data_IF_022314594931
#
_entry.id   IF_022314594931
#
_cell.length_a   1.000
_cell.length_b   1.000
_cell.length_c   1.000
_cell.angle_alpha   90.00
_cell.angle_beta   90.00
_cell.angle_gamma   90.00
#
_symmetry.space_group_name_H-M   'P 1'
#
loop_
_entity.id
_entity.type
_entity.pdbx_description
1 polymer ?
#
# COMPACT_ATOMS: atom_id res chain seq x y z
N UNK A 1 -33.10 -70.62 0.46
CA UNK A 1 -32.40 -70.38 0.96
C UNK A 1 -30.75 -70.04 1.01
N UNK A 2 -30.76 -69.05 2.25
CA UNK A 2 -29.20 -68.39 2.89
C UNK A 2 -29.21 -67.52 1.27
N UNK A 3 -29.17 -66.44 1.23
CA UNK A 3 -28.72 -65.02 2.70
C UNK A 3 -27.42 -64.80 1.55
N UNK A 4 -27.20 -63.50 1.02
CA UNK A 4 -27.01 -62.11 1.67
C UNK A 4 -25.43 -62.07 2.64
N UNK A 5 -24.23 -61.29 2.33
CA UNK A 5 -23.21 -61.10 2.45
C UNK A 5 -22.45 -61.72 1.74
N UNK A 6 -21.77 -60.87 0.47
CA UNK A 6 -20.56 -59.86 1.15
C UNK A 6 -20.55 -59.26 0.04
N UNK A 7 -21.49 -57.56 -0.08
CA UNK A 7 -21.49 -56.76 -0.53
C UNK A 7 -21.59 -56.19 0.63
N UNK A 8 -20.13 -55.82 1.46
CA UNK A 8 -19.74 -55.09 2.72
C UNK A 8 -18.46 -54.31 2.33
N UNK A 9 -18.83 -53.23 2.23
CA UNK A 9 -18.13 -52.23 2.34
C UNK A 9 -16.74 -52.04 1.12
N UNK A 10 -17.71 -51.89 0.17
CA UNK A 10 -17.10 -50.48 -1.25
C UNK A 10 -18.24 -49.38 -0.63
N UNK A 11 -18.98 -49.08 -0.32
CA UNK A 11 -19.17 -47.55 0.33
C UNK A 11 -17.81 -47.31 1.25
N UNK A 12 -16.84 -47.00 1.11
CA UNK A 12 -16.46 -45.63 1.06
C UNK A 12 -16.83 -44.37 0.63
N UNK A 13 -18.18 -44.20 2.01
CA UNK A 13 -18.72 -43.00 2.06
C UNK A 13 -17.30 -42.00 2.42
N UNK A 14 -16.98 -41.59 0.91
CA UNK A 14 -16.35 -40.34 0.77
C UNK A 14 -17.40 -39.34 1.55
N UNK A 15 -17.16 -39.36 3.27
CA UNK A 15 -17.62 -38.01 3.86
C UNK A 15 -16.82 -37.19 3.56
N UNK A 16 -17.07 -36.52 2.66
CA UNK A 16 -16.53 -35.07 1.98
C UNK A 16 -17.02 -33.79 3.38
N UNK A 17 -16.47 -34.16 4.67
CA UNK A 17 -16.81 -33.44 5.48
C UNK A 17 -16.46 -32.25 4.96
N UNK A 18 -17.46 -31.20 4.70
CA UNK A 18 -17.37 -30.07 4.19
C UNK A 18 -16.19 -29.48 5.94
N UNK A 19 -15.45 -28.63 5.16
CA UNK A 19 -14.55 -28.60 6.61
C UNK A 19 -15.61 -26.89 7.22
N UNK A 20 -15.31 -27.07 8.79
CA UNK A 20 -16.52 -25.82 9.50
C UNK A 20 -15.83 -24.71 9.34
N UNK A 21 -16.29 -23.42 10.01
CA UNK A 21 -15.43 -21.86 9.27
C UNK A 21 -14.30 -22.29 10.58
N UNK A 22 -14.13 -22.94 11.53
CA UNK A 22 -12.98 -22.64 12.78
C UNK A 22 -12.08 -23.43 12.51
N UNK A 23 -12.65 -24.51 11.81
CA UNK A 23 -11.30 -25.38 10.99
C UNK A 23 -10.95 -24.73 9.73
N UNK A 24 -11.28 -23.73 9.09
CA UNK A 24 -11.05 -23.11 7.67
C UNK A 24 -10.35 -22.05 8.39
N UNK A 25 -10.59 -21.38 9.45
CA UNK A 25 -9.61 -20.16 10.37
C UNK A 25 -8.67 -20.76 10.94
N UNK A 26 -8.31 -22.19 11.87
CA UNK A 26 -7.46 -22.15 11.98
C UNK A 26 -6.43 -22.33 10.66
N UNK A 27 -6.64 -23.16 9.75
CA UNK A 27 -5.92 -23.40 8.64
C UNK A 27 -5.13 -22.23 7.96
N UNK A 28 -6.03 -21.10 8.21
CA UNK A 28 -5.25 -19.74 7.29
C UNK A 28 -4.41 -19.14 8.43
N UNK A 29 -4.97 -19.16 9.35
CA UNK A 29 -3.94 -18.90 10.56
C UNK A 29 -2.47 -19.24 10.50
N UNK A 30 -2.50 -20.79 10.65
CA UNK A 30 -1.97 -21.85 9.99
C UNK A 30 -0.67 -21.53 9.51
N UNK A 31 -0.88 -20.93 8.07
CA UNK A 31 -0.13 -20.21 7.16
C UNK A 31 0.31 -19.28 7.46
N UNK A 32 -0.29 -17.91 8.01
CA UNK A 32 -0.35 -16.79 8.71
C UNK A 32 0.38 -15.88 7.38
N UNK A 33 -0.27 -15.84 6.19
CA UNK A 33 0.46 -14.99 5.23
C UNK A 33 -1.03 -14.92 4.17
N UNK A 34 -1.51 -13.39 3.59
CA UNK A 34 -2.01 -12.91 2.38
C UNK A 34 -2.06 -13.40 1.36
N UNK A 35 -2.16 -14.31 0.71
CA UNK A 35 -1.85 -14.79 -0.92
C UNK A 35 -2.77 -14.51 -1.60
N UNK A 36 -2.73 -14.42 -2.98
CA UNK A 36 -3.62 -13.83 -4.35
C UNK A 36 -4.19 -15.67 -4.94
N UNK A 37 -5.20 -15.00 -6.14
CA UNK A 37 -5.85 -16.26 -7.15
C UNK A 37 -4.26 -16.39 -7.89
N UNK A 38 -3.70 -15.53 -7.49
CA UNK A 38 -2.28 -16.03 -8.48
C UNK A 38 -0.69 -15.52 -8.24
N UNK A 39 -0.30 -17.01 -7.71
CA UNK A 39 0.67 -17.15 -7.08
C UNK A 39 2.14 -17.75 -7.91
N UNK A 40 3.35 -17.16 -7.85
CA UNK A 40 4.59 -17.87 -7.75
C UNK A 40 4.46 -17.99 -9.55
N UNK A 41 5.56 -18.46 -10.28
CA UNK A 41 5.86 -19.46 -12.00
C UNK A 41 4.45 -19.81 -12.04
N UNK A 42 4.06 -18.68 -13.27
CA UNK A 42 2.48 -19.39 -13.81
C UNK A 42 1.55 -18.91 -13.15
N UNK A 43 1.31 -18.43 -12.11
CA UNK A 43 0.27 -18.17 -11.70
C UNK A 43 -0.70 -18.77 -11.14
N UNK A 44 -0.08 -19.75 -10.61
CA UNK A 44 -0.94 -21.17 -9.53
C UNK A 44 -1.76 -20.40 -8.77
N UNK A 45 -3.00 -20.92 -8.78
CA UNK A 45 -4.17 -20.28 -7.76
C UNK A 45 -3.43 -21.13 -6.49
N UNK A 46 -3.49 -20.09 -4.96
CA UNK A 46 -3.07 -20.27 -3.95
C UNK A 46 -4.33 -21.07 -3.13
N UNK A 47 -3.49 -22.33 -2.14
CA UNK A 47 -4.18 -23.21 -1.31
C UNK A 47 -4.45 -22.42 -0.41
N UNK A 48 -3.92 -21.65 0.13
CA UNK A 48 -3.97 -20.43 1.39
C UNK A 48 -5.42 -19.39 0.76
N UNK A 49 -5.38 -18.99 -0.49
CA UNK A 49 -6.02 -17.95 -1.11
C UNK A 49 -7.51 -19.01 -1.27
N UNK A 50 -7.62 -20.19 -1.33
CA UNK A 50 -8.73 -21.12 -1.50
C UNK A 50 -9.37 -21.22 -0.58
N UNK A 51 -8.62 -21.72 0.55
CA UNK A 51 -9.04 -22.09 2.13
C UNK A 51 -10.33 -20.61 2.84
N UNK A 52 -9.65 -19.50 1.83
CA UNK A 52 -10.83 -18.22 2.62
C UNK A 52 -11.35 -18.32 1.66
N UNK A 53 -11.84 -18.76 0.22
CA UNK A 53 -12.52 -18.53 -0.45
C UNK A 53 -13.66 -19.49 -0.16
N UNK A 54 -13.41 -21.10 0.52
CA UNK A 54 -14.17 -21.82 1.00
C UNK A 54 -15.18 -21.26 2.54
N UNK A 55 -14.09 -20.35 3.63
CA UNK A 55 -14.70 -19.59 4.12
C UNK A 55 -15.45 -18.61 3.94
N UNK A 56 -15.43 -17.86 3.36
CA UNK A 56 -16.19 -16.49 2.81
C UNK A 56 -18.04 -17.08 2.34
N UNK A 57 -17.46 -18.24 1.67
CA UNK A 57 -18.59 -18.65 0.92
C UNK A 57 -19.69 -19.44 1.76
N UNK A 58 -18.87 -19.04 3.64
CA UNK A 58 -19.74 -19.93 4.90
C UNK A 58 -19.72 -18.70 5.97
N UNK A 59 -19.31 -17.59 5.57
CA UNK A 59 -19.86 -16.59 6.38
C UNK A 59 -20.87 -15.32 5.88
N UNK A 60 -21.50 -15.14 6.69
CA UNK A 60 -22.47 -14.44 6.88
C UNK A 60 -21.70 -12.65 6.41
N UNK A 61 -22.57 -11.71 6.25
CA UNK A 61 -22.99 -10.25 6.37
C UNK A 61 -21.35 -9.87 7.39
N UNK A 62 -22.65 -10.25 8.61
CA UNK A 62 -22.11 -10.04 9.82
C UNK A 62 -21.35 -10.22 10.43
N UNK A 63 -20.70 -11.69 10.00
CA UNK A 63 -19.86 -12.85 10.29
C UNK A 63 -18.43 -12.16 9.62
N UNK A 64 -18.23 -11.62 8.76
CA UNK A 64 -17.46 -10.96 7.89
C UNK A 64 -16.74 -9.85 8.31
N UNK A 65 -17.43 -8.71 8.57
CA UNK A 65 -17.31 -7.69 9.70
C UNK A 65 -16.79 -8.14 11.06
N UNK A 66 -17.26 -9.00 11.40
CA UNK A 66 -16.51 -9.36 12.77
C UNK A 66 -15.07 -10.10 13.01
N UNK A 67 -15.11 -10.66 11.39
CA UNK A 67 -13.23 -11.20 10.96
C UNK A 67 -12.25 -9.95 10.86
N UNK A 68 -12.74 -8.89 10.28
CA UNK A 68 -11.74 -8.16 10.13
C UNK A 68 -12.01 -6.91 11.22
N UNK A 69 -12.11 -7.85 12.42
CA UNK A 69 -11.62 -7.31 14.27
C UNK A 69 -10.94 -8.56 14.50
N UNK A 70 -10.87 -9.59 13.81
CA UNK A 70 -10.63 -10.64 14.19
C UNK A 70 -8.31 -10.71 15.01
N UNK A 71 -8.04 -11.07 15.99
CA UNK A 71 -6.42 -10.84 16.71
C UNK A 71 -5.69 -10.92 15.74
N UNK A 72 -6.07 -12.02 14.95
CA UNK A 72 -4.87 -12.67 13.77
C UNK A 72 -4.79 -11.63 12.67
N UNK A 73 -3.78 -10.91 12.08
CA UNK A 73 -3.58 -10.21 11.04
C UNK A 73 -4.05 -10.49 9.84
N UNK A 74 -3.77 -11.92 9.47
CA UNK A 74 -4.19 -12.61 8.23
C UNK A 74 -5.47 -12.42 7.96
N UNK A 75 -6.24 -13.05 8.71
CA UNK A 75 -7.87 -12.94 8.88
C UNK A 75 -8.17 -11.41 8.69
N UNK A 76 -8.00 -10.76 9.36
CA UNK A 76 -8.56 -9.35 9.23
C UNK A 76 -8.26 -8.97 8.26
N UNK A 77 -7.26 -9.11 7.49
CA UNK A 77 -6.45 -8.70 6.16
C UNK A 77 -7.43 -9.10 5.09
N UNK A 78 -7.48 -10.56 4.69
CA UNK A 78 -8.57 -11.01 3.91
C UNK A 78 -9.97 -11.09 4.25
N UNK A 79 -10.40 -10.76 5.23
CA UNK A 79 -11.69 -9.90 5.36
C UNK A 79 -11.92 -8.59 5.14
N UNK A 80 -10.90 -8.11 5.54
CA UNK A 80 -10.93 -6.22 4.63
C UNK A 80 -11.09 -6.18 3.38
N UNK A 81 -10.28 -7.34 2.21
CA UNK A 81 -10.03 -6.68 0.84
C UNK A 81 -11.49 -7.36 1.01
N UNK A 82 -12.35 -8.39 1.36
CA UNK A 82 -13.55 -8.83 1.20
C UNK A 82 -14.41 -7.62 0.91
N UNK A 83 -14.76 -7.16 2.48
CA UNK A 83 -15.55 -5.95 2.71
C UNK A 83 -15.40 -4.85 1.58
N UNK A 84 -14.02 -4.37 1.69
CA UNK A 84 -13.73 -3.51 0.29
C UNK A 84 -14.15 -3.55 -1.13
N UNK A 85 -13.88 -4.67 -1.60
CA UNK A 85 -14.01 -5.34 -3.00
C UNK A 85 -15.81 -5.50 -2.95
N UNK A 86 -16.66 -6.16 -2.18
CA UNK A 86 -17.85 -6.23 -1.82
C UNK A 86 -18.59 -4.70 -1.74
N UNK A 87 -18.21 -3.68 -1.64
CA UNK A 87 -18.76 -2.54 -1.09
C UNK A 87 -19.47 -2.58 0.46
N UNK A 88 -19.26 -3.00 1.43
CA UNK A 88 -19.98 -3.89 2.72
C UNK A 88 -19.48 -3.17 4.06
N UNK A 89 -18.02 -2.88 4.03
CA UNK A 89 -17.07 -2.37 4.66
C UNK A 89 -17.37 -1.05 5.40
N UNK A 90 -17.38 -0.20 5.94
CA UNK A 90 -16.33 1.02 6.37
C UNK A 90 -15.24 0.85 6.34
N UNK A 91 -14.36 1.70 5.02
CA UNK A 91 -13.77 1.50 5.03
C UNK A 91 -12.70 2.42 5.70
N UNK A 92 -13.34 3.85 5.76
CA UNK A 92 -12.76 4.84 7.06
C UNK A 92 -12.28 4.37 8.26
N UNK A 93 -13.26 2.94 8.74
CA UNK A 93 -12.89 2.66 10.13
C UNK A 93 -11.80 1.19 9.83
N UNK A 94 -11.53 0.68 9.26
CA UNK A 94 -11.11 0.09 8.22
C UNK A 94 -9.48 0.16 8.16
N UNK A 95 -9.57 1.15 7.71
CA UNK A 95 -7.99 2.35 7.45
C UNK A 95 -7.43 2.96 9.00
N UNK A 96 -8.57 3.26 9.21
CA UNK A 96 -8.07 3.68 10.74
C UNK A 96 -7.55 3.28 11.90
N UNK A 97 -8.32 2.02 11.90
CA UNK A 97 -7.85 1.01 12.61
C UNK A 97 -6.32 0.45 12.73
N UNK A 98 -6.25 -0.32 11.56
CA UNK A 98 -5.23 -0.35 11.12
C UNK A 98 -4.15 0.15 10.87
N UNK A 99 -4.21 1.27 10.87
CA UNK A 99 -2.81 2.59 11.15
C UNK A 99 -2.84 2.40 12.74
N UNK A 100 -3.82 2.60 13.27
CA UNK A 100 -3.66 2.47 14.94
C UNK A 100 -2.93 1.22 15.10
N UNK A 101 -3.42 -0.09 14.58
CA UNK A 101 -2.33 -0.98 15.20
C UNK A 101 -0.65 -1.04 14.72
N UNK A 102 -0.50 -0.36 13.35
CA UNK A 102 0.69 -0.68 12.93
C UNK A 102 1.15 -1.73 12.83
N UNK A 103 0.23 -2.73 12.20
CA UNK A 103 0.47 -4.19 12.45
C UNK A 103 1.01 -4.65 10.37
N UNK A 104 2.01 -5.51 10.28
CA UNK A 104 2.08 -5.87 9.02
C UNK A 104 1.72 -7.71 8.91
N UNK A 105 1.62 -7.86 7.31
CA UNK A 105 1.59 -9.06 6.85
C UNK A 105 2.46 -9.58 5.86
N UNK A 106 3.12 -10.70 6.14
CA UNK A 106 3.24 -11.49 4.83
C UNK A 106 2.47 -11.63 3.68
N UNK A 107 2.88 -11.01 2.69
CA UNK A 107 2.16 -11.24 1.15
C UNK A 107 2.34 -11.85 0.34
N UNK A 108 2.12 -12.99 -0.26
CA UNK A 108 2.54 -13.57 -1.45
C UNK A 108 1.31 -13.18 -3.12
N UNK A 109 1.80 -12.16 -3.61
CA UNK A 109 0.88 -12.05 -5.05
C UNK A 109 1.84 -11.75 -6.54
N UNK A 110 1.17 -12.57 -7.09
CA UNK A 110 1.87 -13.11 -8.33
C UNK A 110 3.15 -13.68 -8.25
N UNK A 111 4.41 -13.04 -8.86
CA UNK A 111 5.87 -13.69 -8.18
C UNK A 111 6.31 -12.52 -6.77
N UNK A 112 5.85 -11.80 -6.31
CA UNK A 112 6.14 -10.89 -5.35
C UNK A 112 5.73 -11.63 -3.96
N UNK A 113 6.47 -11.83 -2.68
CA UNK A 113 6.67 -11.71 -1.83
C UNK A 113 7.21 -11.10 -0.69
N UNK A 114 6.33 -10.65 0.25
CA UNK A 114 6.63 -8.98 1.35
C UNK A 114 6.37 -9.03 1.99
N UNK A 115 6.48 -8.16 3.11
CA UNK A 115 5.75 -7.82 4.33
C UNK A 115 5.11 -6.24 4.30
N UNK A 116 3.90 -6.45 4.34
CA UNK A 116 3.07 -5.25 4.07
C UNK A 116 2.51 -5.01 5.22
N UNK A 117 2.39 -3.31 5.61
CA UNK A 117 1.30 -2.94 6.63
C UNK A 117 0.49 -3.05 6.26
N UNK A 118 -1.03 -3.42 6.99
CA UNK A 118 -2.22 -4.20 6.30
C UNK A 118 -3.32 -2.34 6.64
N UNK A 119 -2.88 -1.32 7.21
CA UNK A 119 -3.29 -0.25 7.04
C UNK A 119 -2.54 0.21 5.07
N UNK A 120 -1.80 0.12 4.76
CA UNK A 120 -1.11 0.39 3.35
C UNK A 120 -2.14 -1.05 2.09
N UNK A 121 -1.93 -2.26 2.89
CA UNK A 121 -3.16 -2.93 2.03
C UNK A 121 -4.22 -2.60 1.74
N UNK A 122 -5.32 -2.11 2.84
CA UNK A 122 -6.34 -1.55 3.11
C UNK A 122 -6.55 -0.21 1.68
N UNK A 123 -5.83 0.69 2.16
CA UNK A 123 -5.69 2.11 1.29
C UNK A 123 -5.89 1.34 0.12
N UNK A 124 -4.68 0.42 -0.74
CA UNK A 124 -4.59 0.24 -2.00
C UNK A 124 -5.37 -0.67 -2.44
N UNK A 125 -5.95 -1.19 -1.79
CA UNK A 125 -7.24 -2.15 -2.22
C UNK A 125 -8.09 -1.39 -2.55
N UNK A 126 -8.91 -0.76 -1.70
CA UNK A 126 -9.86 1.15 -2.55
C UNK A 126 -9.22 1.47 -3.55
N UNK A 127 -8.38 1.73 -3.27
CA UNK A 127 -7.92 2.61 -4.53
C UNK A 127 -7.60 2.01 -5.79
N UNK A 128 -7.14 0.63 -5.82
CA UNK A 128 -7.02 -0.62 -6.86
C UNK A 128 -8.59 -0.70 -7.51
N UNK A 129 -9.79 -0.42 -6.58
CA UNK A 129 -10.77 -1.28 -6.76
C UNK A 129 -11.72 0.30 -8.02
N UNK A 130 -11.61 1.51 -7.30
CA UNK A 130 -12.19 2.16 -8.08
C UNK A 130 -11.31 2.85 -9.62
N UNK A 131 -9.78 2.26 -9.60
CA UNK A 131 -9.50 2.66 -10.77
C UNK A 131 -10.30 1.26 -11.88
N UNK A 132 -10.03 0.24 -11.27
CA UNK A 132 -10.24 -0.83 -11.73
C UNK A 132 -12.12 -0.71 -12.50
N UNK A 133 -12.54 -0.68 -11.41
CA UNK A 133 -14.08 0.08 -11.78
C UNK A 133 -13.97 0.78 -13.12
N UNK A 134 -13.36 2.15 -13.09
CA UNK A 134 -13.81 2.73 -14.11
C UNK A 134 -12.92 2.41 -15.39
N UNK A 135 -11.77 1.93 -15.47
CA UNK A 135 -11.21 1.25 -16.53
C UNK A 135 -12.34 0.40 -17.32
N UNK A 136 -12.68 -0.74 -16.43
CA UNK A 136 -14.11 -1.11 -17.01
C UNK A 136 -15.14 -0.72 -17.81
N UNK A 137 -15.30 0.21 -17.60
CA UNK A 137 -15.71 1.21 -18.54
C UNK A 137 -16.06 1.77 -19.66
N UNK A 138 -14.40 1.66 -20.16
CA UNK A 138 -14.05 2.52 -21.24
C UNK A 138 -13.76 1.28 -22.02
N UNK A 139 -14.44 1.38 -23.25
CA UNK A 139 -13.94 0.04 -24.50
C UNK A 139 -12.59 0.84 -25.27
N UNK A 140 -11.94 1.92 -25.13
CA UNK A 140 -10.95 2.55 -25.96
C UNK A 140 -9.44 2.29 -25.42
N UNK A 141 -8.41 2.71 -25.57
CA UNK A 141 -7.17 2.21 -25.67
C UNK A 141 -6.42 2.49 -24.32
N UNK A 142 -5.52 2.53 -23.66
CA UNK A 142 -4.90 2.40 -22.96
C UNK A 142 -4.61 3.74 -22.24
N UNK A 143 -4.18 4.63 -22.71
CA UNK A 143 -4.54 5.82 -22.98
C UNK A 143 -6.26 6.85 -22.19
N UNK A 144 -6.78 6.47 -22.38
CA UNK A 144 -8.36 6.63 -22.25
C UNK A 144 -8.63 5.93 -21.10
N UNK A 145 -8.31 4.45 -20.75
CA UNK A 145 -8.39 3.81 -19.75
C UNK A 145 -7.77 4.72 -18.07
N UNK A 146 -6.74 5.10 -18.35
CA UNK A 146 -5.46 5.09 -17.49
C UNK A 146 -5.93 6.72 -17.44
N UNK A 147 -6.54 7.87 -18.23
CA UNK A 147 -7.45 8.76 -17.62
C UNK A 147 -8.27 8.79 -16.67
N UNK A 148 -9.38 7.39 -17.34
CA UNK A 148 -10.53 7.26 -16.14
C UNK A 148 -9.98 6.73 -14.95
N UNK A 149 -9.22 5.94 -14.88
CA UNK A 149 -8.57 5.15 -13.95
C UNK A 149 -8.21 7.06 -12.98
N UNK A 150 -7.83 7.19 -13.53
CA UNK A 150 -7.15 9.28 -12.54
C UNK A 150 -7.90 10.19 -12.03
N UNK A 151 -9.06 10.29 -12.91
CA UNK A 151 -10.16 10.87 -13.18
C UNK A 151 -11.16 10.33 -11.68
N UNK A 152 -12.04 8.78 -11.28
CA UNK A 152 -11.87 8.33 -10.83
C UNK A 152 -11.46 8.33 -9.40
N UNK A 153 -10.20 7.88 -9.07
CA UNK A 153 -9.73 8.10 -8.37
C UNK A 153 -9.98 9.66 -8.04
N UNK A 154 -9.56 10.81 -8.52
CA UNK A 154 -9.20 12.17 -8.09
C UNK A 154 -10.82 12.98 -7.86
N UNK A 155 -11.88 12.01 -8.15
CA UNK A 155 -13.25 12.79 -7.84
C UNK A 155 -14.38 11.90 -6.95
N UNK A 156 -13.56 10.70 -6.60
CA UNK A 156 -14.00 9.91 -5.70
C UNK A 156 -14.00 10.34 -3.78
N UNK A 157 -14.97 10.88 -3.43
CA UNK A 157 -15.60 11.06 -2.14
C UNK A 157 -14.76 10.35 -0.87
N UNK A 158 -14.53 9.03 -0.97
CA UNK A 158 -14.29 8.51 0.14
C UNK A 158 -13.04 8.21 0.13
N UNK A 159 -12.22 8.04 -1.42
CA UNK A 159 -11.19 8.59 -1.73
C UNK A 159 -10.24 9.77 -0.92
N UNK A 160 -11.09 11.00 -1.41
CA UNK A 160 -11.07 11.83 -0.23
C UNK A 160 -10.61 12.04 0.92
N UNK A 161 -11.42 11.34 1.56
CA UNK A 161 -11.54 10.99 3.25
C UNK A 161 -10.02 10.11 3.63
N UNK A 162 -9.86 9.06 2.96
CA UNK A 162 -8.91 8.29 3.13
C UNK A 162 -7.98 8.97 2.95
N UNK A 163 -7.45 10.28 1.88
CA UNK A 163 -6.57 10.91 1.58
C UNK A 163 -6.62 11.68 2.69
N UNK A 164 -7.62 12.65 3.45
CA UNK A 164 -7.21 13.40 5.02
C UNK A 164 -6.60 12.41 5.97
N UNK A 165 -7.38 11.18 6.10
CA UNK A 165 -6.86 10.29 7.05
C UNK A 165 -5.50 9.90 7.22
N UNK A 166 -5.32 9.82 5.81
CA UNK A 166 -3.56 9.60 5.96
C UNK A 166 -2.47 11.49 6.39
N UNK A 167 -3.27 12.37 5.91
CA UNK A 167 -2.54 13.35 5.60
C UNK A 167 -2.62 14.03 7.41
N UNK A 168 -3.71 13.04 8.27
CA UNK A 168 -4.01 14.01 9.56
C UNK A 168 -3.15 13.13 10.74
N UNK A 169 -2.75 11.59 10.02
CA UNK A 169 -2.72 10.91 10.93
C UNK A 169 -0.71 11.12 11.82
N UNK A 170 -0.87 11.08 12.88
CA UNK A 170 0.24 11.26 13.40
C UNK A 170 0.96 9.85 13.72
N UNK A 171 0.53 8.50 13.02
CA UNK A 171 1.50 7.25 12.61
C UNK A 171 2.08 7.49 11.87
N UNK A 172 3.34 7.01 11.75
CA UNK A 172 4.66 6.25 10.59
C UNK A 172 3.20 5.55 9.48
N UNK A 173 3.23 6.06 8.49
CA UNK A 173 2.45 5.60 7.07
C UNK A 173 3.43 5.18 6.24
N UNK A 174 3.31 4.46 5.81
CA UNK A 174 4.00 3.77 4.22
C UNK A 174 3.85 4.69 3.55
N UNK A 175 5.06 4.87 3.00
CA UNK A 175 5.58 6.06 2.32
C UNK A 175 4.78 5.76 0.29
N UNK A 176 4.28 4.27 -0.02
CA UNK A 176 3.72 4.48 -1.35
C UNK A 176 2.37 5.18 -0.65
N UNK A 177 1.67 5.44 0.24
CA UNK A 177 0.70 5.56 0.22
C UNK A 177 0.96 7.40 0.83
N UNK A 178 1.68 7.53 0.63
CA UNK A 178 2.11 9.28 0.92
C UNK A 178 1.88 9.95 -0.68
N UNK A 179 2.79 8.97 -1.34
CA UNK A 179 3.51 9.07 -2.89
C UNK A 179 1.26 9.14 -3.73
N UNK A 180 0.78 8.15 -3.33
CA UNK A 180 -0.60 8.81 -4.10
C UNK A 180 -1.15 9.63 -3.26
N UNK A 181 -1.11 9.44 -2.40
CA UNK A 181 -2.03 10.39 -1.55
C UNK A 181 -2.14 12.24 -2.17
N UNK A 182 -1.05 12.67 -2.90
CA UNK A 182 -0.31 13.39 -2.78
C UNK A 182 -0.42 13.44 -4.67
N UNK A 183 -0.65 12.45 -5.01
CA UNK A 183 -1.09 12.52 -6.91
C UNK A 183 -1.99 12.38 -7.37
N UNK A 184 -2.67 11.67 -6.23
CA UNK A 184 -4.54 11.40 -6.80
C UNK A 184 -5.36 12.57 -7.02
N UNK A 185 -4.87 14.08 -6.16
CA UNK A 185 -5.70 15.30 -6.37
C UNK A 185 -5.04 16.33 -5.92
N UNK A 186 -5.34 17.82 -6.49
CA UNK A 186 -4.67 18.65 -5.58
C UNK A 186 -5.64 19.07 -3.92
N UNK A 187 -5.49 18.79 -3.21
CA UNK A 187 -6.03 19.31 -1.76
C UNK A 187 -7.16 20.55 -1.43
N UNK A 188 -8.03 20.35 -0.37
CA UNK A 188 -8.53 21.77 -0.17
C UNK A 188 -7.54 22.28 0.44
N UNK A 189 -7.62 23.94 0.10
CA UNK A 189 -6.30 24.85 0.57
C UNK A 189 -6.26 24.38 2.95
N UNK A 190 -7.78 23.73 3.48
CA UNK A 190 -7.35 24.07 4.71
C UNK A 190 -6.78 22.83 5.54
N UNK A 191 -6.25 22.13 4.28
CA UNK A 191 -4.84 20.89 4.60
C UNK A 191 -3.57 21.44 4.41
N UNK A 192 -3.83 22.59 3.74
CA UNK A 192 -2.45 23.55 3.52
C UNK A 192 -0.93 22.98 5.10
N UNK A 193 -1.34 24.15 6.44
CA UNK A 193 -0.98 23.46 7.56
C UNK A 193 -0.15 22.23 7.69
N UNK A 194 -1.39 21.32 7.38
CA UNK A 194 -0.68 20.19 8.07
C UNK A 194 0.73 19.60 6.63
N UNK A 195 0.57 19.47 5.81
CA UNK A 195 1.17 19.37 4.22
C UNK A 195 2.57 20.00 4.53
N UNK A 196 2.54 21.26 4.61
CA UNK A 196 3.60 21.83 5.36
C UNK A 196 4.60 21.54 6.20
N UNK A 197 3.76 20.95 7.34
CA UNK A 197 4.06 20.40 8.76
C UNK A 197 4.79 18.97 7.82
N UNK A 198 4.18 17.82 7.18
CA UNK A 198 4.97 16.98 6.67
C UNK A 198 6.36 17.43 5.84
N UNK A 199 5.93 18.22 4.87
CA UNK A 199 6.86 18.66 4.12
C UNK A 199 8.61 19.07 4.30
N UNK A 200 7.97 19.99 5.76
CA UNK A 200 9.73 21.08 6.57
C UNK A 200 9.68 20.51 7.70
N UNK A 201 9.16 19.80 8.40
CA UNK A 201 9.42 19.52 10.14
C UNK A 201 9.54 17.65 10.07
N UNK A 202 8.85 17.14 9.39
CA UNK A 202 8.71 15.51 8.51
C UNK A 202 9.46 15.04 7.74
N UNK A 203 10.16 15.97 6.94
CA UNK A 203 11.30 15.53 5.87
C UNK A 203 10.64 14.62 4.72
N UNK A 204 9.14 15.30 4.52
CA UNK A 204 8.23 14.41 3.61
C UNK A 204 8.36 14.92 2.20
N UNK A 205 9.60 13.59 1.11
CA UNK A 205 9.58 14.40 -0.16
C UNK A 205 8.06 14.78 -0.94
N UNK A 206 7.24 13.57 -0.66
CA UNK A 206 5.80 13.49 -1.17
C UNK A 206 5.11 14.95 -1.13
N UNK A 207 5.04 15.32 0.15
CA UNK A 207 4.78 16.92 0.81
C UNK A 207 5.05 18.20 0.68
N UNK A 208 6.67 17.60 -0.17
CA UNK A 208 7.23 18.75 -0.61
C UNK A 208 7.27 18.77 -1.89
N UNK A 209 7.02 17.44 -2.57
CA UNK A 209 6.91 17.82 -4.36
C UNK A 209 5.10 18.46 -4.71
N UNK A 210 4.22 17.69 -3.55
CA UNK A 210 2.98 18.35 -3.64
C UNK A 210 3.34 19.89 -4.15
N UNK A 211 3.64 20.19 -2.73
CA UNK A 211 3.78 21.72 -2.74
C UNK A 211 4.30 22.91 -4.00
N UNK A 212 5.21 22.34 -4.57
CA UNK A 212 5.99 22.38 -5.95
C UNK A 212 5.12 22.22 -7.04
N UNK A 213 4.50 21.24 -6.76
CA UNK A 213 3.51 20.87 -8.01
C UNK A 213 2.57 22.19 -8.15
N UNK A 214 1.58 21.84 -6.91
CA UNK A 214 0.26 22.55 -6.82
C UNK A 214 0.47 24.33 -6.41
N UNK A 215 1.37 24.27 -5.96
CA UNK A 215 1.65 25.99 -5.55
C UNK A 215 2.80 26.46 -5.52
N UNK A 216 3.48 26.36 -6.66
CA UNK A 216 4.85 26.87 -6.90
C UNK A 216 4.49 28.47 -6.62
N UNK A 217 4.26 29.19 -6.84
CA UNK A 217 4.88 30.73 -6.76
C UNK A 217 4.30 31.00 -5.16
N UNK A 218 3.96 30.23 -4.43
CA UNK A 218 3.48 30.30 -2.93
C UNK A 218 4.66 29.87 -2.19
N UNK A 219 5.46 28.94 -2.44
CA UNK A 219 6.22 27.90 -1.89
C UNK A 219 7.84 27.82 -2.47
N UNK A 220 8.15 28.22 -3.69
CA UNK A 220 9.36 28.40 -4.03
C UNK A 220 10.47 28.91 -3.34
N UNK A 221 10.44 30.20 -2.72
CA UNK A 221 11.35 30.53 -1.96
C UNK A 221 11.90 29.55 -0.49
N UNK A 222 10.58 29.06 0.06
CA UNK A 222 10.15 28.09 1.19
C UNK A 222 11.03 26.93 0.44
N UNK A 223 10.65 26.19 -0.38
CA UNK A 223 11.09 24.75 -0.89
C UNK A 223 12.50 25.31 -0.96
N UNK A 224 13.16 26.17 -1.43
CA UNK A 224 14.71 26.24 -2.31
C UNK A 224 15.37 26.65 -0.90
N UNK A 225 14.83 27.33 0.59
CA UNK A 225 15.30 27.45 1.35
C UNK A 225 15.89 25.91 2.46
N UNK A 226 14.51 25.16 2.43
CA UNK A 226 14.48 24.03 2.88
C UNK A 226 16.07 23.61 2.67
N UNK A 227 15.51 22.96 1.12
CA UNK A 227 16.62 22.09 0.03
C UNK A 227 18.06 22.56 0.84
N UNK A 228 18.40 23.87 0.78
CA UNK A 228 19.28 24.50 1.17
C UNK A 228 20.56 24.87 2.70
N UNK A 229 19.27 24.42 3.67
CA UNK A 229 18.94 25.00 4.74
C UNK A 229 18.78 24.03 5.60
N UNK A 230 17.92 23.25 5.52
CA UNK A 230 17.40 22.19 6.56
C UNK A 230 17.60 20.84 5.98
N UNK A 231 17.29 21.03 4.73
CA UNK A 231 17.83 19.00 4.48
C UNK A 231 19.31 18.86 5.30
N UNK A 232 20.14 19.29 4.22
CA UNK A 232 21.42 19.10 5.08
C UNK A 232 21.54 18.83 6.37
N UNK A 233 20.65 18.90 7.20
CA UNK A 233 20.91 18.28 8.86
C UNK A 233 19.63 17.47 9.40
N UNK A 234 18.46 17.87 8.22
CA UNK A 234 17.16 16.60 8.38
C UNK A 234 18.11 15.41 8.78
N UNK A 235 17.43 14.39 9.17
CA UNK A 235 18.16 12.86 9.43
C UNK A 235 16.72 11.91 9.15
N UNK A 236 17.32 11.20 8.31
CA UNK A 236 17.09 9.42 7.91
C UNK A 236 17.20 8.34 8.46
N UNK A 237 16.27 7.66 9.17
CA UNK A 237 16.68 6.79 9.74
C UNK A 237 15.74 5.50 9.83
N UNK A 238 14.26 5.97 9.31
CA UNK A 238 13.12 4.74 8.74
C UNK A 238 13.18 4.54 7.31
N UNK A 239 12.97 2.91 7.31
CA UNK A 239 12.83 2.75 5.88
C UNK A 239 11.98 3.69 4.93
N UNK A 240 10.93 4.06 5.15
CA UNK A 240 10.23 5.33 4.82
C UNK A 240 11.00 6.17 4.19
N UNK A 241 12.10 6.65 5.31
CA UNK A 241 13.05 8.08 5.19
C UNK A 241 13.71 7.49 4.13
N UNK A 242 13.57 6.49 3.78
CA UNK A 242 15.28 6.53 2.65
C UNK A 242 14.80 7.00 1.46
N UNK A 243 13.13 6.75 1.25
CA UNK A 243 12.41 6.72 -0.05
C UNK A 243 12.81 8.64 -0.23
N UNK A 244 12.13 8.74 1.25
CA UNK A 244 11.98 10.56 0.98
C UNK A 244 13.57 11.30 0.85
N UNK A 245 14.51 10.35 1.43
CA UNK A 245 16.04 11.03 0.85
C UNK A 245 16.18 10.66 -0.38
N UNK A 246 16.34 9.42 -0.86
CA UNK A 246 16.04 9.17 -2.89
C UNK A 246 15.41 10.10 -3.33
N UNK A 247 13.94 10.75 -2.93
CA UNK A 247 13.33 11.71 -4.00
C UNK A 247 14.37 13.28 -3.80
N UNK A 248 14.64 13.47 -2.54
CA UNK A 248 15.20 14.81 -2.38
C UNK A 248 17.01 14.83 -3.58
N UNK A 249 17.32 13.70 -3.31
CA UNK A 249 18.69 13.99 -4.01
C UNK A 249 18.40 13.78 -5.38
N UNK A 250 17.30 13.08 -5.74
CA UNK A 250 17.26 13.27 -6.93
C UNK A 250 16.57 14.52 -7.48
N UNK A 251 15.57 15.58 -6.72
CA UNK A 251 14.82 16.53 -7.04
C UNK A 251 16.57 17.84 -7.10
N UNK A 252 17.56 17.55 -5.91
CA UNK A 252 18.61 18.18 -5.78
C UNK A 252 19.61 18.16 -6.80
N UNK A 253 19.71 17.38 -7.92
CA UNK A 253 20.33 16.37 -8.89
C UNK A 253 19.77 16.96 -10.46
N UNK A 254 18.74 17.22 -10.55
CA UNK A 254 17.87 17.31 -11.64
C UNK A 254 17.90 18.95 -12.07
N UNK A 255 18.05 19.86 -11.08
CA UNK A 255 17.84 20.92 -10.66
C UNK A 255 19.08 21.95 -11.65
N UNK A 256 20.20 20.66 -12.22
CA UNK A 256 21.12 21.79 -13.09
C UNK A 256 22.22 22.87 -12.33
N UNK A 257 21.68 23.16 -10.85
CA UNK A 257 22.82 23.79 -10.18
C UNK A 257 23.64 23.05 -9.37
N UNK A 258 25.13 23.77 -9.05
CA UNK A 258 26.43 23.01 -8.96
C UNK A 258 26.42 23.17 -7.51
N UNK A 259 25.70 24.05 -6.58
CA UNK A 259 25.38 23.99 -5.25
C UNK A 259 24.65 23.08 -5.10
N UNK A 260 23.41 22.31 -5.41
CA UNK A 260 22.54 21.48 -5.04
C UNK A 260 23.13 20.06 -5.34
N UNK A 261 23.86 19.96 -6.22
CA UNK A 261 24.83 19.09 -6.53
C UNK A 261 25.33 18.57 -5.31
N UNK A 262 26.43 19.79 -5.07
CA UNK A 262 27.39 19.67 -3.91
C UNK A 262 26.58 19.41 -2.61
N UNK A 263 25.26 19.89 -2.26
CA UNK A 263 24.63 18.98 -1.02
C UNK A 263 23.98 17.84 -1.12
N UNK A 264 23.43 16.98 -2.33
CA UNK A 264 23.21 15.84 -2.61
C UNK A 264 24.37 14.89 -2.29
N UNK A 265 25.47 15.58 -2.73
CA UNK A 265 26.91 14.22 -2.60
C UNK A 265 27.56 14.49 -1.06
N UNK A 266 27.50 15.76 -0.35
CA UNK A 266 27.76 15.72 0.75
C UNK A 266 26.64 15.29 2.03
N UNK A 267 25.52 15.21 1.38
CA UNK A 267 24.18 14.44 2.49
C UNK A 267 25.10 12.75 1.99
N UNK A 268 24.90 12.40 1.24
CA UNK A 268 25.51 11.26 0.70
C UNK A 268 26.32 10.38 1.61
N UNK A 269 27.32 11.21 1.82
CA UNK A 269 28.72 11.42 2.52
C UNK A 269 28.87 10.80 3.91
N UNK A 270 27.64 11.57 4.25
CA UNK A 270 27.55 11.86 6.05
C UNK A 270 26.44 10.73 6.58
N UNK A 271 25.37 10.73 5.44
CA UNK A 271 24.59 9.55 5.76
C UNK A 271 24.79 8.15 4.93
N UNK A 272 24.86 7.11 6.05
CA UNK A 272 25.20 5.70 6.07
C UNK A 272 23.77 4.99 5.11
N UNK A 273 22.61 5.16 5.54
CA UNK A 273 21.49 4.67 5.28
C UNK A 273 20.87 4.25 3.96
N UNK A 274 21.24 4.78 3.12
CA UNK A 274 21.03 4.81 1.84
C UNK A 274 21.43 3.75 1.08
N UNK A 275 23.19 3.14 1.86
CA UNK A 275 24.16 1.96 1.16
C UNK A 275 23.42 1.08 1.81
N UNK A 276 21.91 0.70 2.54
CA UNK A 276 20.77 -0.36 2.50
C UNK A 276 19.71 -0.56 0.89
N UNK A 277 19.66 0.69 0.42
CA UNK A 277 19.29 0.17 -0.78
C UNK A 277 20.18 1.24 -1.92
N UNK A 278 21.63 0.71 -1.64
CA UNK A 278 22.66 1.38 -2.95
C UNK A 278 22.16 1.24 -4.41
N UNK A 279 21.66 0.10 -4.92
CA UNK A 279 21.54 0.11 -6.28
C UNK A 279 20.68 0.88 -6.68
N UNK A 280 19.26 1.70 -5.82
CA UNK A 280 18.93 3.15 -6.32
C UNK A 280 19.41 4.00 -6.30
N UNK A 281 20.18 4.24 -5.42
CA UNK A 281 20.61 5.46 -5.18
C UNK A 281 21.74 5.32 -6.57
N UNK A 282 22.92 4.66 -6.76
CA UNK A 282 23.70 4.60 -7.36
C UNK A 282 23.09 4.72 -8.81
N UNK A 283 21.91 4.19 -9.78
CA UNK A 283 21.21 4.63 -10.41
C UNK A 283 20.97 5.71 -10.59
N UNK A 284 20.65 6.47 -9.60
CA UNK A 284 20.22 8.16 -10.07
C UNK A 284 21.78 8.80 -10.04
N UNK A 285 22.62 8.35 -9.44
CA UNK A 285 23.93 9.25 -9.23
C UNK A 285 24.58 8.73 -10.39
N UNK A 286 24.15 7.67 -11.04
CA UNK A 286 25.35 7.35 -12.30
C UNK A 286 24.22 7.89 -13.39
N UNK A 287 23.21 8.37 -13.44
CA UNK A 287 22.66 9.25 -14.44
C UNK A 287 22.84 10.58 -14.48
N UNK A 288 23.67 11.37 -13.44
CA UNK A 288 24.53 12.68 -13.10
C UNK A 288 26.08 12.57 -13.38
N UNK A 289 26.33 11.73 -13.89
CA UNK A 289 27.87 11.33 -13.76
C UNK A 289 28.66 11.02 -12.34
N UNK A 290 28.05 11.04 -11.41
CA UNK A 290 28.59 10.96 -9.91
C UNK A 290 28.72 9.68 -9.09
N UNK A 291 30.10 9.23 -8.96
CA UNK A 291 30.28 7.94 -8.13
C UNK A 291 31.02 8.61 -6.96
N UNK A 292 29.92 7.64 -5.77
CA UNK A 292 30.27 7.72 -4.53
C UNK A 292 31.47 6.87 -3.94
#
# INVERSE_FOLDING_TARGET
>A
MKKLLTIIFSLTISLCFSQTKEQLIDSIIKVNRVESDCIGIGCMVSPQYTRFQKLKKKLSEKELIELSKHENPTIRTYASKELIQSGKGNILELLSTELQKNEKVETFEGCIMDVEPISSIIYHEYWNKIRLEASRKINGNNYEQDLAMQKAVATDFTMEKLDSVIIYSEKDVDWLIYDRVFENRKHKDSYLPRIEELAFKKNNSYAFDYLKKYYPSEYSEKLKKYLTTDFPKAKFQTENEIFYLHSYIETLLESNNEEFKKIAISKLRTEEIWKKRKGWFNTTLKKHGIEL
#
